data_IF_828069045833
#
_entry.id   IF_828069045833
#
_cell.length_a   1.000
_cell.length_b   1.000
_cell.length_c   1.000
_cell.angle_alpha   90.00
_cell.angle_beta   90.00
_cell.angle_gamma   90.00
#
_symmetry.space_group_name_H-M   'P 1'
#
loop_
_entity.id
_entity.type
_entity.pdbx_description
1 polymer ?
#
# COMPACT_ATOMS: atom_id res chain seq x y z
N UNK A 1 -26.89 16.39 -67.12
CA UNK A 1 -26.11 16.03 -66.45
C UNK A 1 -26.90 16.74 -65.22
N UNK A 2 -27.55 16.02 -64.22
CA UNK A 2 -27.77 16.07 -63.20
C UNK A 2 -27.06 15.51 -61.86
N UNK A 3 -26.24 15.83 -61.14
CA UNK A 3 -25.18 15.83 -59.86
C UNK A 3 -26.39 15.60 -58.86
N UNK A 4 -26.02 14.21 -58.40
CA UNK A 4 -26.66 14.22 -57.21
C UNK A 4 -25.83 14.45 -55.88
N UNK A 5 -25.75 15.84 -55.39
CA UNK A 5 -25.29 15.73 -53.91
C UNK A 5 -25.58 14.57 -53.52
N UNK A 6 -24.78 14.03 -52.64
CA UNK A 6 -25.28 12.86 -51.11
C UNK A 6 -24.58 13.40 -50.15
N UNK A 7 -25.54 14.53 -49.16
CA UNK A 7 -25.22 15.10 -48.25
C UNK A 7 -24.81 13.73 -47.08
N UNK A 8 -23.76 13.35 -46.64
CA UNK A 8 -23.34 12.46 -45.77
C UNK A 8 -24.03 13.20 -44.23
N UNK A 9 -24.92 12.75 -43.53
CA UNK A 9 -25.24 13.57 -42.14
C UNK A 9 -23.84 12.53 -41.30
N UNK A 10 -23.22 12.94 -40.73
CA UNK A 10 -22.38 12.48 -39.76
C UNK A 10 -23.05 12.57 -38.28
N UNK A 11 -23.93 11.68 -37.90
CA UNK A 11 -24.71 11.74 -37.01
C UNK A 11 -23.56 11.98 -35.73
N UNK A 12 -23.38 12.77 -35.04
CA UNK A 12 -22.68 12.94 -34.03
C UNK A 12 -23.02 12.22 -32.71
N UNK A 13 -23.19 11.22 -32.27
CA UNK A 13 -23.45 10.24 -31.41
C UNK A 13 -22.71 11.35 -29.88
N UNK A 14 -23.85 12.46 -29.20
CA UNK A 14 -23.60 12.84 -27.52
C UNK A 14 -23.42 11.46 -26.77
N UNK A 15 -22.39 10.99 -26.87
CA UNK A 15 -22.24 9.89 -25.55
C UNK A 15 -22.58 10.91 -24.45
N UNK A 16 -24.23 10.17 -24.15
CA UNK A 16 -24.16 10.64 -22.67
C UNK A 16 -23.23 9.92 -21.60
N UNK A 17 -22.78 10.41 -21.14
CA UNK A 17 -21.88 10.16 -20.14
C UNK A 17 -22.66 10.03 -18.82
N UNK A 18 -23.38 9.31 -18.75
CA UNK A 18 -24.21 8.64 -17.65
C UNK A 18 -22.84 8.04 -16.84
N UNK A 19 -23.20 8.44 -15.63
CA UNK A 19 -22.29 8.34 -14.40
C UNK A 19 -22.48 6.64 -14.26
N UNK A 20 -21.86 5.98 -14.66
CA UNK A 20 -22.29 4.80 -14.75
C UNK A 20 -21.66 4.13 -12.75
N UNK A 21 -22.32 3.50 -12.11
CA UNK A 21 -22.72 3.08 -10.97
C UNK A 21 -21.70 2.19 -11.11
N UNK A 22 -20.05 2.16 -9.52
CA UNK A 22 -19.52 1.38 -9.52
C UNK A 22 -20.22 -0.36 -9.11
N UNK A 23 -19.61 -0.91 -10.21
CA UNK A 23 -19.95 -2.82 -9.80
C UNK A 23 -19.43 -2.95 -8.34
N UNK A 24 -20.98 -3.24 -8.18
CA UNK A 24 -20.54 -4.19 -6.43
C UNK A 24 -20.39 -5.76 -6.40
N UNK A 25 -19.83 -6.01 -6.04
CA UNK A 25 -19.14 -7.48 -5.59
C UNK A 25 -19.38 -7.89 -4.24
N UNK A 26 -19.43 -9.25 -3.58
CA UNK A 26 -19.78 -9.68 -2.91
C UNK A 26 -18.02 -10.26 -2.15
N UNK A 27 -17.64 -10.45 -1.30
CA UNK A 27 -16.99 -11.01 -0.59
C UNK A 27 -16.05 -12.34 -1.40
N UNK A 28 -16.67 -13.51 -2.26
CA UNK A 28 -16.48 -13.86 -3.01
C UNK A 28 -15.84 -13.46 -3.86
N UNK A 29 -16.63 -13.21 -4.72
CA UNK A 29 -16.50 -12.28 -5.96
C UNK A 29 -14.66 -11.54 -5.75
N UNK A 30 -15.36 -10.69 -4.84
CA UNK A 30 -13.75 -10.06 -4.60
C UNK A 30 -12.48 -11.05 -4.64
N UNK A 31 -12.91 -11.96 -3.88
CA UNK A 31 -11.33 -12.78 -3.77
C UNK A 31 -11.13 -13.14 -5.28
N UNK A 32 -11.94 -13.96 -5.75
CA UNK A 32 -11.88 -14.59 -7.50
C UNK A 32 -11.01 -13.63 -7.77
N UNK A 33 -11.13 -11.68 -7.71
CA UNK A 33 -10.73 -10.98 -8.67
C UNK A 33 -9.35 -10.84 -8.08
N UNK A 34 -9.02 -11.04 -6.52
CA UNK A 34 -7.84 -10.71 -6.31
C UNK A 34 -6.83 -11.72 -6.53
N UNK A 35 -7.61 -12.96 -6.65
CA UNK A 35 -6.68 -14.15 -6.66
C UNK A 35 -5.75 -14.09 -8.11
N UNK A 36 -6.17 -13.61 -9.09
CA UNK A 36 -6.12 -13.02 -11.00
C UNK A 36 -4.75 -12.42 -10.53
N UNK A 37 -4.55 -12.30 -11.89
CA UNK A 37 -3.22 -11.60 -12.22
C UNK A 37 -3.50 -10.21 -12.55
N UNK A 38 -4.87 -9.85 -12.54
CA UNK A 38 -5.06 -8.15 -13.08
C UNK A 38 -5.14 -7.65 -11.98
N UNK A 39 -4.86 -6.23 -12.36
CA UNK A 39 -5.17 -4.55 -11.43
C UNK A 39 -6.72 -4.73 -11.33
N UNK A 40 -6.91 -4.39 -9.79
CA UNK A 40 -8.09 -4.43 -9.24
C UNK A 40 -7.91 -2.75 -8.14
N UNK A 41 -9.25 -2.29 -8.43
CA UNK A 41 -9.43 -1.35 -7.53
C UNK A 41 -10.51 -1.41 -6.82
N UNK A 42 -11.08 -1.42 -5.80
CA UNK A 42 -11.55 -1.40 -4.69
C UNK A 42 -12.13 -0.79 -3.55
N UNK A 43 -13.43 0.05 -3.83
CA UNK A 43 -13.86 0.95 -2.78
C UNK A 43 -14.57 0.00 -1.98
N UNK A 44 -14.05 -0.08 -0.52
CA UNK A 44 -15.04 -0.97 0.67
C UNK A 44 -15.69 0.28 1.18
N UNK A 45 -16.86 0.46 1.49
CA UNK A 45 -18.20 0.74 1.56
C UNK A 45 -18.77 0.27 2.62
N UNK A 46 -19.67 1.30 3.57
CA UNK A 46 -20.90 0.98 4.38
C UNK A 46 -21.95 1.17 4.14
N UNK A 47 -23.11 0.88 4.27
CA UNK A 47 -24.70 1.07 4.64
C UNK A 47 -24.47 2.52 5.46
N UNK A 48 -25.33 3.36 5.61
CA UNK A 48 -25.16 4.13 6.60
C UNK A 48 -24.21 5.41 6.47
N UNK A 49 -23.20 5.71 5.51
CA UNK A 49 -22.12 6.42 5.78
C UNK A 49 -21.68 7.36 4.77
N UNK A 50 -21.93 8.50 5.47
CA UNK A 50 -21.58 9.56 4.85
C UNK A 50 -20.74 10.20 4.22
N UNK A 51 -19.40 9.97 4.77
CA UNK A 51 -18.22 9.81 3.93
C UNK A 51 -17.75 8.85 2.51
N UNK A 52 -18.52 7.87 3.27
CA UNK A 52 -18.90 6.70 1.62
C UNK A 52 -19.06 7.74 0.04
N UNK A 53 -20.14 8.41 0.25
CA UNK A 53 -20.80 9.04 -0.82
C UNK A 53 -19.52 10.19 -1.25
N UNK A 54 -18.65 10.42 -0.34
CA UNK A 54 -17.70 11.66 -1.22
C UNK A 54 -16.36 10.32 -1.65
N UNK A 55 -15.90 9.55 -1.54
CA UNK A 55 -15.81 8.30 -2.15
C UNK A 55 -16.31 7.56 -3.13
N UNK A 56 -17.19 7.65 -2.94
CA UNK A 56 -18.13 6.67 -4.61
C UNK A 56 -18.40 7.71 -5.74
N UNK A 57 -18.76 9.31 -5.22
CA UNK A 57 -18.82 10.27 -6.28
C UNK A 57 -17.53 10.47 -6.93
N UNK A 58 -16.36 10.58 -6.51
CA UNK A 58 -15.04 10.74 -6.67
C UNK A 58 -14.55 9.72 -7.62
N UNK A 59 -14.56 8.32 -6.76
CA UNK A 59 -14.05 6.88 -7.98
C UNK A 59 -15.03 6.71 -9.11
N UNK A 60 -16.25 6.88 -8.73
CA UNK A 60 -16.90 7.02 -10.08
C UNK A 60 -16.76 7.81 -10.90
N UNK A 61 -16.30 9.32 -10.87
CA UNK A 61 -15.67 10.29 -11.93
C UNK A 61 -14.31 9.92 -12.55
N UNK A 62 -13.60 8.86 -11.92
CA UNK A 62 -12.54 8.92 -12.10
C UNK A 62 -12.02 7.74 -12.72
N UNK A 63 -13.35 6.85 -12.61
CA UNK A 63 -13.30 5.40 -13.04
C UNK A 63 -12.63 4.93 -14.41
N UNK A 64 -12.62 5.57 -15.69
CA UNK A 64 -12.42 5.30 -16.88
C UNK A 64 -11.27 5.85 -16.83
N UNK A 65 -10.42 6.66 -16.52
CA UNK A 65 -9.32 6.83 -16.03
C UNK A 65 -7.96 5.88 -15.26
N UNK A 66 -9.08 5.22 -14.41
CA UNK A 66 -8.83 4.44 -14.04
C UNK A 66 -8.16 2.90 -14.19
N UNK A 67 -9.73 2.56 -14.90
CA UNK A 67 -9.19 1.06 -16.50
C UNK A 67 -8.13 1.82 -17.16
N UNK A 68 -8.30 2.65 -18.02
CA UNK A 68 -7.09 3.16 -18.79
C UNK A 68 -5.50 3.35 -18.40
N UNK A 69 -5.79 4.04 -17.10
CA UNK A 69 -3.86 4.25 -17.23
C UNK A 69 -3.63 2.99 -16.17
N UNK A 70 -3.82 2.28 -14.99
CA UNK A 70 -3.87 1.12 -14.40
C UNK A 70 -4.50 0.16 -14.77
N UNK A 71 -5.22 -0.43 -15.85
CA UNK A 71 -5.71 -1.54 -16.54
C UNK A 71 -6.49 -1.91 -15.20
N UNK A 72 -6.95 -1.30 -14.45
CA UNK A 72 -7.37 -2.00 -13.19
C UNK A 72 -9.49 -1.81 -13.37
N UNK A 73 -9.76 -3.60 -13.31
CA UNK A 73 -10.72 -3.59 -12.81
C UNK A 73 -11.40 -3.02 -11.40
N UNK A 74 -12.45 -1.40 -11.62
CA UNK A 74 -12.84 -1.26 -10.38
C UNK A 74 -14.05 -1.57 -9.61
N UNK A 75 -14.01 -1.65 -8.56
CA UNK A 75 -15.45 -2.50 -7.89
C UNK A 75 -15.68 -1.98 -6.56
N UNK A 76 -16.54 -1.73 -6.06
CA UNK A 76 -17.24 -1.63 -4.63
C UNK A 76 -17.33 -3.09 -3.98
N UNK A 77 -17.55 -2.68 -2.91
CA UNK A 77 -17.62 -3.69 -1.65
C UNK A 77 -18.35 -3.01 -0.16
N UNK A 78 -19.79 -3.10 -0.26
CA UNK A 78 -20.39 -2.86 0.79
C UNK A 78 -20.70 -3.76 1.48
N UNK A 79 -20.57 -3.44 3.01
CA UNK A 79 -20.54 -4.40 4.14
C UNK A 79 -19.86 -5.40 4.28
N UNK A 80 -18.76 -5.31 3.61
CA UNK A 80 -17.38 -6.72 2.93
C UNK A 80 -16.72 -6.79 3.95
N UNK A 81 -16.51 -8.33 4.82
CA UNK A 81 -15.81 -8.58 5.92
C UNK A 81 -13.64 -8.45 5.66
N UNK A 82 -13.57 -8.32 4.28
CA UNK A 82 -12.49 -8.16 3.62
C UNK A 82 -11.49 -6.64 3.61
N UNK A 83 -12.48 -5.60 4.22
CA UNK A 83 -11.76 -4.20 4.60
C UNK A 83 -10.82 -4.23 5.65
N UNK A 84 -11.34 -5.56 6.79
CA UNK A 84 -10.66 -5.14 7.93
C UNK A 84 -9.34 -5.93 7.78
N UNK A 85 -8.96 -6.65 6.66
CA UNK A 85 -7.99 -7.11 6.30
C UNK A 85 -7.06 -5.84 5.70
N UNK A 86 -7.33 -4.79 5.10
CA UNK A 86 -6.72 -3.80 4.33
C UNK A 86 -6.52 -2.77 4.62
N UNK A 87 -7.53 -2.47 5.55
CA UNK A 87 -7.10 -0.96 6.24
C UNK A 87 -7.83 -1.41 8.05
N UNK A 88 -7.27 -1.00 8.81
CA UNK A 88 -7.54 -1.48 10.47
C UNK A 88 -7.93 0.29 10.64
N UNK A 89 -8.38 1.18 9.87
CA UNK A 89 -9.86 2.23 10.20
C UNK A 89 -11.13 2.08 9.66
N UNK A 90 -10.76 0.88 8.61
CA UNK A 90 -12.49 0.59 8.71
C UNK A 90 -13.19 1.50 7.57
N UNK A 91 -14.13 0.99 6.87
CA UNK A 91 -14.87 1.90 6.33
C UNK A 91 -15.04 3.51 5.88
N UNK A 92 -14.90 4.94 5.24
CA UNK A 92 -14.49 4.09 3.80
C UNK A 92 -13.01 3.57 3.80
N UNK A 93 -12.68 2.95 2.77
CA UNK A 93 -11.34 2.68 2.32
C UNK A 93 -11.12 1.83 1.02
N UNK A 94 -9.93 2.79 0.24
CA UNK A 94 -9.93 2.90 -0.84
C UNK A 94 -8.42 2.07 -1.18
N UNK A 95 -8.35 1.17 -1.82
CA UNK A 95 -7.23 0.31 -1.94
C UNK A 95 -7.39 -0.47 -3.69
N UNK A 96 -5.35 -0.18 -4.07
CA UNK A 96 -5.32 -0.96 -5.11
C UNK A 96 -4.80 -1.68 -5.14
N UNK A 97 -4.90 -2.98 -5.84
CA UNK A 97 -4.39 -4.34 -5.84
C UNK A 97 -3.69 -4.31 -7.04
N UNK A 98 -2.28 -4.60 -6.93
CA UNK A 98 -1.39 -4.64 -8.30
C UNK A 98 -0.82 -5.91 -8.49
N UNK A 99 -1.18 -6.44 -8.74
CA UNK A 99 -1.60 -7.95 -9.17
C UNK A 99 -1.15 -8.74 -7.65
N UNK A 100 -2.34 -8.60 -7.45
CA UNK A 100 -2.47 -9.37 -6.16
C UNK A 100 -1.77 -8.71 -4.73
N UNK A 101 -1.00 -7.32 -4.70
CA UNK A 101 -0.52 -6.67 -3.57
C UNK A 101 -0.74 -5.40 -3.60
N UNK A 102 -1.69 -4.80 -2.21
CA UNK A 102 -2.38 -4.07 -1.80
C UNK A 102 -1.84 -3.23 -1.19
N UNK A 103 -2.33 -1.40 -1.95
CA UNK A 103 -1.87 -0.32 -1.48
C UNK A 103 -2.88 0.48 -1.31
N UNK A 104 -3.05 0.54 0.45
CA UNK A 104 -4.12 1.39 0.79
C UNK A 104 -4.19 3.04 0.29
N UNK A 105 -5.05 3.60 -0.17
CA UNK A 105 -5.14 5.33 -0.40
C UNK A 105 -5.49 5.76 1.40
N UNK A 106 -4.83 6.95 1.34
CA UNK A 106 -4.75 7.29 2.67
C UNK A 106 -4.75 9.16 2.36
N UNK A 107 -4.90 9.54 1.49
CA UNK A 107 -4.68 10.97 1.05
C UNK A 107 -6.12 11.78 1.20
N UNK A 108 -6.25 12.97 0.70
CA UNK A 108 -7.15 14.12 0.52
C UNK A 108 -8.21 13.01 -0.82
N UNK A 109 -9.92 13.13 -0.64
CA UNK A 109 -10.82 12.83 -1.35
C UNK A 109 -11.02 13.65 -2.58
N UNK A 110 -9.73 13.43 -3.94
CA UNK A 110 -10.35 14.17 -4.36
C UNK A 110 -9.59 13.46 -6.13
N UNK A 111 -10.10 13.86 -7.54
CA UNK A 111 -9.75 12.90 -8.24
C UNK A 111 -8.27 13.52 -8.78
N UNK A 112 -7.25 13.87 -8.65
CA UNK A 112 -5.91 14.33 -8.98
C UNK A 112 -4.97 13.53 -8.03
N UNK A 113 -5.15 13.90 -7.05
CA UNK A 113 -4.38 13.23 -5.76
C UNK A 113 -4.89 11.40 -5.56
N UNK A 114 -6.05 10.93 -5.96
CA UNK A 114 -6.05 9.70 -6.17
C UNK A 114 -5.25 9.24 -7.47
N UNK A 115 -5.53 9.77 -8.50
CA UNK A 115 -5.35 9.10 -9.79
C UNK A 115 -3.49 9.34 -9.43
N UNK A 116 -2.96 10.76 -9.10
CA UNK A 116 -1.26 10.78 -8.60
C UNK A 116 -0.81 9.64 -7.99
N UNK A 117 -1.35 9.10 -6.79
CA UNK A 117 -1.15 8.16 -6.38
C UNK A 117 -1.02 6.68 -6.48
N UNK A 118 -2.18 6.55 -6.94
CA UNK A 118 -2.03 5.13 -8.09
C UNK A 118 -0.88 4.88 -9.21
N UNK A 119 -0.84 5.96 -9.85
CA UNK A 119 -0.24 6.19 -11.00
C UNK A 119 1.37 6.14 -10.60
N UNK A 120 1.61 7.03 -9.47
CA UNK A 120 3.22 6.88 -8.71
C UNK A 120 3.61 5.59 -8.44
N UNK A 121 2.48 4.54 -7.83
CA UNK A 121 2.52 3.27 -7.25
C UNK A 121 2.13 2.08 -7.69
N UNK A 122 2.44 2.13 -9.23
CA UNK A 122 2.03 0.97 -10.59
C UNK A 122 2.69 -0.43 -9.55
N UNK A 123 3.83 0.01 -9.43
CA UNK A 123 5.26 -0.99 -8.77
C UNK A 123 5.09 -1.11 -7.54
N UNK A 124 5.04 -2.52 -6.62
CA UNK A 124 5.18 -2.35 -5.43
C UNK A 124 6.82 -1.45 -4.69
N UNK A 125 7.33 -0.60 -3.77
CA UNK A 125 8.22 0.19 -3.41
C UNK A 125 8.74 -0.42 -2.07
N UNK A 126 8.41 -1.57 -1.59
CA UNK A 126 8.83 -2.20 -0.39
C UNK A 126 9.22 -3.40 -0.18
N UNK A 127 10.51 -3.55 0.08
CA UNK A 127 11.46 -4.82 -0.79
C UNK A 127 11.13 -5.82 0.14
N UNK A 128 11.36 -6.91 -0.19
CA UNK A 128 11.74 -8.44 0.89
C UNK A 128 12.89 -8.42 1.49
N UNK A 129 13.28 -8.68 2.64
CA UNK A 129 14.50 -8.92 3.25
C UNK A 129 14.46 -10.03 3.81
N UNK A 130 15.82 -10.90 3.55
CA UNK A 130 16.09 -12.23 4.80
C UNK A 130 16.87 -12.14 5.08
N UNK A 131 17.65 -12.94 5.88
CA UNK A 131 18.81 -13.48 6.26
C UNK A 131 20.34 -12.82 5.31
N UNK A 132 19.73 -13.86 4.16
CA UNK A 132 20.80 -13.75 2.64
C UNK A 132 20.97 -12.43 2.18
N UNK A 133 20.11 -11.49 2.34
CA UNK A 133 19.97 -10.26 1.34
C UNK A 133 20.39 -9.21 2.66
N UNK A 134 19.82 -8.69 3.75
CA UNK A 134 19.82 -7.92 4.97
C UNK A 134 21.07 -7.09 4.65
N UNK A 135 22.39 -7.95 5.05
CA UNK A 135 23.43 -6.83 4.83
C UNK A 135 24.10 -6.77 4.13
N UNK A 136 23.54 -7.34 2.58
CA UNK A 136 24.23 -6.70 1.69
C UNK A 136 22.86 -5.69 0.60
N UNK A 137 22.36 -5.52 1.25
CA UNK A 137 21.47 -4.17 0.66
C UNK A 137 21.27 -3.08 1.52
N UNK A 138 21.25 -3.52 2.95
CA UNK A 138 21.29 -2.37 4.15
C UNK A 138 22.22 -1.73 4.60
N UNK A 139 23.47 -2.53 5.10
CA UNK A 139 24.82 -2.04 5.20
C UNK A 139 24.56 -2.01 6.60
N UNK A 140 23.84 -2.28 7.65
CA UNK A 140 23.64 -2.14 8.67
C UNK A 140 24.44 -1.82 9.92
N UNK A 141 25.53 -3.55 9.72
CA UNK A 141 26.68 -3.78 10.73
C UNK A 141 27.48 -2.84 10.37
N UNK A 142 28.22 -2.33 9.59
CA UNK A 142 29.28 -1.77 8.81
C UNK A 142 28.68 -0.02 9.14
N UNK A 143 27.88 0.45 9.49
CA UNK A 143 27.66 2.22 9.41
C UNK A 143 27.15 2.89 8.23
N UNK A 144 27.97 2.12 6.95
CA UNK A 144 28.07 2.60 5.96
C UNK A 144 26.51 2.33 5.16
N UNK A 145 25.57 2.57 5.86
CA UNK A 145 24.00 2.26 5.11
C UNK A 145 23.72 2.81 3.48
N UNK A 146 23.21 1.90 2.62
CA UNK A 146 22.74 2.58 1.61
C UNK A 146 21.88 3.54 1.61
N UNK A 147 21.50 4.38 2.30
CA UNK A 147 20.30 5.19 2.39
C UNK A 147 19.75 4.40 4.14
N UNK A 148 18.67 5.35 4.27
CA UNK A 148 17.80 4.70 5.70
C UNK A 148 17.03 3.79 5.07
N UNK A 149 16.58 3.36 6.08
CA UNK A 149 15.90 1.44 6.34
C UNK A 149 14.77 1.82 7.15
N UNK A 150 13.23 1.64 6.67
CA UNK A 150 12.28 1.26 7.70
C UNK A 150 11.40 -0.22 7.01
N UNK A 151 11.84 -1.21 8.29
CA UNK A 151 11.77 -2.21 8.41
C UNK A 151 10.71 -2.68 8.88
N UNK A 152 9.67 -3.65 8.43
CA UNK A 152 8.42 -4.31 9.29
C UNK A 152 9.23 -5.96 9.35
N UNK A 153 8.86 -6.44 10.72
CA UNK A 153 9.29 -7.60 11.00
C UNK A 153 7.88 -7.98 11.22
N UNK A 154 7.52 -9.11 10.52
CA UNK A 154 6.48 -9.72 10.54
C UNK A 154 6.36 -11.31 10.98
N UNK A 155 5.44 -11.97 11.17
CA UNK A 155 5.60 -13.42 11.04
C UNK A 155 4.15 -14.27 10.26
N UNK A 156 4.09 -15.28 9.52
CA UNK A 156 2.96 -15.98 8.86
C UNK A 156 1.53 -16.32 9.83
N UNK A 157 1.73 -16.14 11.30
CA UNK A 157 1.01 -16.70 12.46
C UNK A 157 -0.18 -15.18 12.21
N UNK A 158 0.54 -14.09 12.19
CA UNK A 158 0.67 -12.60 12.88
C UNK A 158 -0.92 -12.23 11.91
N UNK A 159 -2.16 -12.14 12.65
CA UNK A 159 -3.09 -11.51 11.96
C UNK A 159 -3.30 -10.34 11.86
N UNK A 160 -2.53 -9.34 12.86
CA UNK A 160 -2.46 -8.09 12.91
C UNK A 160 -1.36 -7.88 12.11
N UNK A 161 -0.10 -8.47 11.50
CA UNK A 161 0.61 -7.97 10.67
C UNK A 161 0.19 -8.08 9.03
N UNK A 162 -0.69 -9.37 8.43
CA UNK A 162 -1.52 -9.13 7.33
C UNK A 162 -2.46 -8.27 7.03
N UNK A 163 -3.16 -7.53 8.31
CA UNK A 163 -4.18 -5.87 8.07
C UNK A 163 -3.09 -4.93 7.93
N UNK A 164 -1.75 -5.29 7.88
CA UNK A 164 -0.82 -3.70 8.03
C UNK A 164 0.16 -4.27 6.51
N UNK A 165 -0.13 -5.37 5.80
CA UNK A 165 0.27 -5.10 4.16
C UNK A 165 -0.10 -3.92 3.47
N UNK A 166 -0.93 -3.49 3.41
CA UNK A 166 -1.64 -2.52 2.46
C UNK A 166 -1.34 -1.19 3.30
N UNK A 167 -1.40 -0.97 4.34
CA UNK A 167 -0.80 0.37 5.44
C UNK A 167 1.13 0.69 4.94
N UNK A 168 1.50 -0.64 5.26
CA UNK A 168 3.04 -0.62 4.58
C UNK A 168 3.00 -0.22 3.54
N UNK A 169 2.71 -1.10 2.90
CA UNK A 169 2.50 -0.63 0.84
C UNK A 169 2.44 0.83 0.97
N UNK A 170 1.93 1.52 1.47
CA UNK A 170 1.16 3.18 1.04
C UNK A 170 2.14 3.71 2.15
N UNK A 171 3.10 3.49 2.97
CA UNK A 171 4.23 3.73 3.42
C UNK A 171 5.43 4.13 2.81
N UNK A 172 5.71 2.83 2.12
CA UNK A 172 6.18 2.69 1.00
C UNK A 172 6.85 3.35 -0.22
N UNK A 173 5.18 3.52 -0.79
CA UNK A 173 4.93 4.63 -1.56
C UNK A 173 5.11 6.05 -1.10
N UNK A 174 4.83 6.34 -0.13
CA UNK A 174 5.02 7.85 0.15
C UNK A 174 6.49 7.77 0.80
N UNK A 175 7.33 6.83 0.60
CA UNK A 175 8.50 7.36 1.06
C UNK A 175 9.91 6.60 0.36
N UNK A 176 9.25 5.91 -1.09
CA UNK A 176 10.24 5.78 -1.82
C UNK A 176 11.15 6.36 -2.28
N UNK A 177 11.09 7.24 -2.27
CA UNK A 177 12.11 8.36 -2.58
C UNK A 177 12.96 9.37 -1.89
N UNK A 178 12.81 8.98 -0.81
CA UNK A 178 12.77 9.41 0.52
C UNK A 178 14.10 8.68 1.31
N UNK A 179 13.83 7.47 1.88
CA UNK A 179 14.20 6.57 2.28
C UNK A 179 13.76 4.26 1.50
N UNK A 180 14.12 3.62 1.90
CA UNK A 180 14.10 2.72 1.69
C UNK A 180 13.10 2.04 2.76
N UNK A 181 11.95 1.03 2.26
CA UNK A 181 10.92 0.62 2.68
C UNK A 181 10.73 -0.89 2.74
N UNK A 182 10.84 -1.83 3.86
CA UNK A 182 11.32 -3.39 3.41
C UNK A 182 10.25 -3.72 4.72
N UNK A 183 10.15 -5.30 4.68
CA UNK A 183 9.64 -6.14 5.29
C UNK A 183 10.07 -7.26 5.28
N UNK A 184 10.25 -8.19 6.52
CA UNK A 184 10.78 -9.06 6.42
C UNK A 184 10.14 -10.48 7.23
N UNK A 185 10.07 -11.82 7.08
CA UNK A 185 9.68 -12.63 8.05
C UNK A 185 10.53 -13.29 9.17
N UNK A 186 10.15 -12.88 10.20
CA UNK A 186 11.04 -13.16 11.65
C UNK A 186 11.27 -14.30 12.30
N UNK A 187 10.20 -15.05 11.68
CA UNK A 187 10.19 -16.66 12.01
C UNK A 187 10.94 -17.44 10.94
N UNK A 188 10.75 -17.07 10.05
CA UNK A 188 11.46 -18.07 8.46
C UNK A 188 12.57 -16.91 8.02
N UNK A 189 12.51 -16.60 6.79
CA UNK A 189 13.67 -16.05 5.99
C UNK A 189 14.50 -15.44 6.53
N UNK A 190 14.53 -14.73 7.87
CA UNK A 190 14.79 -13.51 8.74
C UNK A 190 14.72 -13.13 9.72
N UNK A 191 15.12 -15.12 10.57
CA UNK A 191 15.21 -15.64 12.07
C UNK A 191 16.27 -15.15 12.47
N UNK A 192 17.66 -15.15 12.22
CA UNK A 192 18.75 -14.75 12.43
C UNK A 192 18.97 -12.99 12.58
N UNK A 193 18.50 -12.62 11.71
CA UNK A 193 18.36 -11.07 11.59
C UNK A 193 17.50 -10.59 12.44
N UNK A 194 16.41 -10.62 12.23
CA UNK A 194 15.46 -10.42 13.74
C UNK A 194 15.83 -11.15 15.03
N UNK A 195 16.22 -12.10 15.60
CA UNK A 195 17.02 -12.48 16.76
C UNK A 195 18.33 -11.31 16.82
N UNK A 196 19.23 -11.15 16.10
CA UNK A 196 20.08 -10.14 16.11
C UNK A 196 19.38 -8.79 16.20
N UNK A 197 18.53 -8.31 15.39
CA UNK A 197 17.90 -7.15 15.80
C UNK A 197 16.50 -6.90 17.07
N UNK A 198 16.52 -8.35 17.95
CA UNK A 198 15.41 -8.18 18.97
C UNK A 198 14.12 -7.63 18.54
N UNK A 199 13.78 -8.81 17.46
CA UNK A 199 12.59 -7.95 16.63
C UNK A 199 12.29 -9.33 16.43
N UNK A 200 12.02 -10.57 17.18
CA UNK A 200 11.54 -11.73 17.11
C UNK A 200 9.96 -11.89 17.39
N UNK A 201 9.36 -10.69 18.50
CA UNK A 201 7.94 -10.61 18.46
C UNK A 201 7.48 -9.50 17.30
N UNK A 202 6.36 -10.40 16.76
CA UNK A 202 5.39 -9.76 15.29
C UNK A 202 4.54 -9.17 15.98
N UNK A 203 4.01 -7.71 15.06
CA UNK A 203 4.71 -6.83 14.18
C UNK A 203 5.60 -6.13 15.13
N UNK A 204 6.73 -5.96 14.49
CA UNK A 204 7.81 -5.09 14.79
C UNK A 204 8.18 -4.37 13.67
N UNK A 205 8.56 -2.65 14.06
CA UNK A 205 9.33 -2.16 13.39
C UNK A 205 10.63 -1.07 13.97
N UNK A 206 11.17 -1.11 12.62
CA UNK A 206 12.78 -0.72 13.37
C UNK A 206 13.85 0.07 12.14
N UNK A 207 13.81 1.36 12.42
CA UNK A 207 14.23 2.40 11.74
C UNK A 207 16.09 2.37 11.39
N UNK A 208 16.05 2.27 10.43
CA UNK A 208 18.03 2.08 10.57
C UNK A 208 18.45 3.68 9.91
N UNK A 209 19.15 3.86 10.62
CA UNK A 209 19.90 5.40 10.05
C UNK A 209 20.90 5.65 10.70
N UNK A 210 22.34 5.66 10.11
CA UNK A 210 23.56 5.84 10.38
C UNK A 210 24.16 5.21 11.74
N UNK A 211 23.99 3.81 11.19
CA UNK A 211 24.32 2.51 12.67
C UNK A 211 23.70 2.46 13.55
N UNK A 212 22.29 3.18 13.51
CA UNK A 212 21.69 3.04 14.75
C UNK A 212 19.96 2.55 14.26
N UNK A 213 19.51 1.99 15.26
CA UNK A 213 18.45 1.22 15.04
C UNK A 213 17.60 2.22 15.62
N UNK A 214 16.34 2.74 15.89
CA UNK A 214 15.28 3.66 16.04
C UNK A 214 14.17 2.77 16.36
N UNK A 215 13.25 1.57 17.18
CA UNK A 215 11.86 0.98 17.56
C UNK A 215 10.48 1.96 17.42
N UNK A 216 9.92 1.83 16.67
CA UNK A 216 8.37 2.45 16.94
C UNK A 216 7.74 1.69 17.95
N UNK A 217 7.61 2.36 18.79
CA UNK A 217 6.68 1.99 20.12
C UNK A 217 5.63 2.53 20.42
N UNK A 218 5.03 3.35 19.44
CA UNK A 218 3.54 4.00 19.83
C UNK A 218 2.66 3.70 19.56
N UNK A 219 2.21 2.09 18.51
CA UNK A 219 1.63 1.02 18.62
C UNK A 219 0.17 1.75 17.86
N UNK A 220 0.54 3.14 16.78
CA UNK A 220 -0.47 4.01 15.60
C UNK A 220 0.00 3.17 14.97
N UNK A 221 -0.99 2.42 13.92
CA UNK A 221 -0.13 1.69 12.65
C UNK A 221 -0.92 2.39 11.64
N UNK A 222 -1.27 3.92 11.36
CA UNK A 222 -1.67 4.15 9.94
C UNK A 222 -0.49 4.77 9.00
N UNK A 223 -0.63 4.55 8.20
CA UNK A 223 0.60 5.05 6.95
C UNK A 223 0.75 6.76 7.17
N UNK A 224 0.04 7.76 8.36
CA UNK A 224 0.41 9.09 8.38
C UNK A 224 1.77 8.65 9.97
N UNK A 225 1.18 7.90 11.02
CA UNK A 225 2.20 7.72 11.85
C UNK A 225 3.54 6.82 11.72
N UNK A 226 3.55 6.09 10.75
CA UNK A 226 4.85 5.67 10.21
C UNK A 226 5.74 6.14 9.31
N UNK A 227 5.02 7.58 9.01
CA UNK A 227 5.58 8.65 7.81
C UNK A 227 6.14 9.51 9.37
N UNK A 228 5.35 10.05 9.63
CA UNK A 228 5.96 10.96 10.93
C UNK A 228 7.00 10.60 11.94
N UNK A 229 6.87 9.19 12.10
CA UNK A 229 7.44 8.96 12.79
C UNK A 229 8.98 8.80 12.11
N UNK A 230 8.93 8.19 10.51
CA UNK A 230 10.31 7.98 10.17
C UNK A 230 10.92 9.41 9.43
N UNK A 231 10.30 10.27 9.09
CA UNK A 231 10.64 11.85 8.81
C UNK A 231 11.05 12.67 10.23
N UNK A 232 10.57 11.94 11.59
CA UNK A 232 10.56 13.26 12.09
C UNK A 232 10.96 12.63 13.75
N UNK A 233 9.66 11.56 14.09
CA UNK A 233 9.55 10.85 15.51
C UNK A 233 10.73 9.85 15.89
N UNK A 234 11.33 9.59 15.16
CA UNK A 234 12.35 8.35 15.39
C UNK A 234 13.27 9.19 16.78
N UNK A 235 13.59 10.78 16.42
CA UNK A 235 14.32 11.37 17.26
C UNK A 235 13.78 11.75 18.78
N UNK A 236 12.55 11.58 19.17
CA UNK A 236 11.58 11.82 20.00
C UNK A 236 11.07 10.72 20.76
N UNK A 237 10.66 9.89 20.08
CA UNK A 237 9.38 8.78 20.51
C UNK A 237 10.29 7.01 20.40
N UNK A 238 11.74 6.94 19.89
CA UNK A 238 12.71 5.98 20.59
C UNK A 238 13.92 6.30 21.03
N UNK A 239 14.40 5.68 21.53
CA UNK A 239 16.08 5.47 21.65
C UNK A 239 16.41 4.69 21.41
N UNK A 240 17.92 5.99 20.19
CA UNK A 240 19.13 5.01 19.78
C UNK A 240 19.50 3.92 19.94
N UNK A 241 19.77 2.83 20.00
CA UNK A 241 20.55 1.37 19.91
C UNK A 241 21.83 1.61 18.78
N UNK A 242 22.80 1.52 19.20
CA UNK A 242 23.24 0.99 17.79
C UNK A 242 23.16 -0.36 17.32
N UNK A 243 23.46 -0.12 15.66
CA UNK A 243 23.22 -1.82 15.08
C UNK A 243 24.04 -2.86 15.65
N UNK A 244 23.61 -4.00 16.08
CA UNK A 244 24.07 -5.04 16.53
C UNK A 244 25.12 -5.56 15.77
N UNK A 245 26.25 -6.14 15.38
CA UNK A 245 27.31 -6.46 14.80
C UNK A 245 26.60 -7.98 14.54
N UNK A 246 27.02 -8.18 13.44
CA UNK A 246 27.02 -9.84 12.97
C UNK A 246 27.61 -10.59 13.93
N UNK A 247 27.02 -11.85 14.52
CA UNK A 247 27.93 -12.75 15.20
C UNK A 247 29.02 -13.39 14.46
N UNK A 248 30.02 -13.48 15.20
CA UNK A 248 31.31 -13.87 14.19
C UNK A 248 30.95 -15.55 14.51
N UNK A 249 31.64 -16.32 13.00
CA UNK A 249 31.30 -17.69 12.95
C UNK A 249 32.02 -18.14 14.25
N UNK A 250 31.84 -19.35 15.21
CA UNK A 250 32.74 -19.92 15.85
C UNK A 250 32.58 -21.12 15.28
#
# INVERSE_FOLDING_TARGET
>A
MLQFIFVVIIGLSLGNAAAQDLRRVDDTELIQLLTGNSNVVVLFNKNNCQRCLEYENVVTKIHPQLEETLSAVVVQSVDGNLVSIYDPSKEPALVFFRRGIPILYHGEVNDDEILDFFNDNLEPAVKELSDDNFEHLTQASSGATTGDWFVFFYSAECTVCQRLYAVWESVGGKLKRKLNIARMNSLESGSSTAKRLGALESPAFIFLRQGKMYRYLAKQYSPEAFVQFAEKGYLTQSHPQPVPEIPSAV
#
